data_IF_544094625138
#
_entry.id   IF_544094625138
#
_cell.length_a   1.000
_cell.length_b   1.000
_cell.length_c   1.000
_cell.angle_alpha   90.00
_cell.angle_beta   90.00
_cell.angle_gamma   90.00
#
_symmetry.space_group_name_H-M   'P 1'
#
loop_
_entity.id
_entity.type
_entity.pdbx_description
1 polymer ?
#
# COMPACT_ATOMS: atom_id res chain seq x y z
N UNK A 1 29.88 -2.30 5.30
CA UNK A 1 28.94 -3.09 4.05
C UNK A 1 27.51 -3.48 5.48
N UNK A 2 26.55 -2.95 5.53
CA UNK A 2 25.78 -3.05 6.71
C UNK A 2 24.86 -4.03 6.06
N UNK A 3 24.97 -5.64 6.65
CA UNK A 3 23.88 -6.19 5.90
C UNK A 3 22.20 -5.85 6.86
N UNK A 4 20.78 -6.13 6.39
CA UNK A 4 19.74 -6.28 6.65
C UNK A 4 19.56 -6.89 8.54
N UNK A 5 20.91 -7.81 8.40
CA UNK A 5 20.92 -8.27 10.33
C UNK A 5 21.45 -7.04 11.12
N UNK A 6 21.96 -6.30 10.56
CA UNK A 6 23.15 -5.16 11.62
C UNK A 6 22.70 -3.85 11.91
N UNK A 7 21.68 -3.78 10.34
CA UNK A 7 20.10 -2.77 10.88
C UNK A 7 19.06 -2.97 11.94
N UNK A 8 18.83 -3.91 11.92
CA UNK A 8 17.85 -4.44 13.56
C UNK A 8 18.32 -4.80 14.66
N UNK A 9 20.09 -4.76 14.65
CA UNK A 9 20.62 -5.02 15.51
C UNK A 9 21.21 -3.41 16.49
N UNK A 10 21.25 -2.52 15.73
CA UNK A 10 21.40 -0.93 16.38
C UNK A 10 20.57 -0.47 16.88
N UNK A 11 19.28 -0.98 16.91
CA UNK A 11 18.03 -0.81 17.63
C UNK A 11 18.01 -0.83 18.82
N UNK A 12 19.19 -1.75 19.28
CA UNK A 12 19.15 -2.48 20.87
C UNK A 12 19.76 -2.02 22.07
N UNK A 13 20.22 -0.79 21.97
CA UNK A 13 21.15 -0.76 22.54
C UNK A 13 21.21 0.99 23.21
N UNK A 14 20.32 1.43 23.51
CA UNK A 14 20.03 2.54 24.65
C UNK A 14 18.71 2.97 25.18
N UNK A 15 18.46 1.97 26.56
CA UNK A 15 17.31 2.82 27.29
C UNK A 15 18.08 2.19 28.79
N UNK A 16 19.15 2.82 29.67
CA UNK A 16 19.42 2.45 31.36
C UNK A 16 19.25 4.23 31.63
N UNK A 17 18.20 4.21 32.78
CA UNK A 17 18.01 5.11 33.79
C UNK A 17 17.80 6.54 33.38
N UNK A 18 16.43 6.61 33.74
CA UNK A 18 16.20 7.44 35.39
C UNK A 18 14.67 7.35 36.11
N UNK A 19 14.84 6.27 36.73
CA UNK A 19 13.36 6.85 37.63
C UNK A 19 12.97 8.08 38.49
N UNK A 20 12.24 8.27 38.20
CA UNK A 20 12.06 9.41 39.24
C UNK A 20 10.41 9.49 39.57
N UNK A 21 9.86 9.41 40.78
CA UNK A 21 7.98 8.98 41.18
C UNK A 21 8.04 10.20 41.26
N UNK A 22 6.43 10.28 40.89
CA UNK A 22 5.50 11.26 41.34
C UNK A 22 4.16 10.39 41.20
N UNK A 23 2.88 9.95 42.18
CA UNK A 23 1.65 9.43 41.99
C UNK A 23 0.89 10.74 41.28
N UNK A 24 -0.59 9.93 40.99
CA UNK A 24 -1.95 10.36 41.32
C UNK A 24 -2.48 10.64 39.76
N UNK A 25 -3.43 8.87 39.91
CA UNK A 25 -5.19 9.45 39.86
C UNK A 25 -5.54 9.50 38.21
N UNK A 26 -6.48 8.24 38.48
CA UNK A 26 -7.45 8.17 37.32
C UNK A 26 -7.83 8.21 35.94
N UNK A 27 -7.35 7.51 35.14
CA UNK A 27 -8.95 6.62 34.41
C UNK A 27 -9.07 7.55 32.66
N UNK A 28 -8.60 7.64 31.47
CA UNK A 28 -10.02 6.84 30.70
C UNK A 28 -9.02 7.06 29.07
N UNK A 29 -9.24 5.82 28.36
CA UNK A 29 -9.53 5.16 26.87
C UNK A 29 -8.27 6.43 26.45
N UNK A 30 -7.79 6.11 25.68
CA UNK A 30 -7.05 6.95 24.30
C UNK A 30 -6.62 5.55 23.13
N UNK A 31 -7.32 5.32 22.73
CA UNK A 31 -7.41 4.72 21.35
C UNK A 31 -5.96 4.73 20.63
N UNK A 32 -5.49 4.01 20.20
CA UNK A 32 -4.96 3.59 18.93
C UNK A 32 -4.44 5.03 17.43
N UNK A 33 -3.91 5.86 18.08
CA UNK A 33 -3.24 6.81 16.83
C UNK A 33 -1.88 7.10 17.23
N UNK A 34 -0.68 6.51 17.92
CA UNK A 34 0.52 6.63 18.22
C UNK A 34 1.12 5.85 17.74
N UNK A 35 0.65 4.76 16.81
CA UNK A 35 1.43 3.48 15.96
C UNK A 35 1.80 4.32 14.70
N UNK A 36 1.35 5.34 14.13
CA UNK A 36 1.90 5.68 12.61
C UNK A 36 3.08 6.97 12.41
N UNK A 37 2.84 8.21 13.49
CA UNK A 37 3.42 8.93 14.41
C UNK A 37 5.01 8.42 14.87
N UNK A 38 5.00 7.52 15.54
CA UNK A 38 6.39 7.03 15.65
C UNK A 38 7.11 6.52 14.81
N UNK A 39 6.47 5.81 14.01
CA UNK A 39 7.68 5.10 12.52
C UNK A 39 7.95 6.12 11.38
N UNK A 40 6.90 7.40 11.11
CA UNK A 40 6.96 8.25 10.43
C UNK A 40 8.28 9.06 11.10
N UNK A 41 8.72 9.45 11.97
CA UNK A 41 9.58 10.32 13.11
C UNK A 41 10.94 9.58 13.00
N UNK A 42 10.90 8.11 13.33
CA UNK A 42 12.13 7.43 12.70
C UNK A 42 13.03 7.01 11.56
N UNK A 43 11.95 6.81 10.74
CA UNK A 43 12.60 6.97 9.55
C UNK A 43 13.03 8.44 8.76
N UNK A 44 12.39 9.74 9.13
CA UNK A 44 12.78 10.67 9.06
C UNK A 44 14.00 11.21 9.82
N UNK A 45 14.23 10.26 10.99
CA UNK A 45 15.52 10.54 11.68
C UNK A 45 16.94 9.59 11.35
N UNK A 46 16.35 8.69 10.35
CA UNK A 46 17.32 7.61 9.83
C UNK A 46 18.11 8.30 8.93
N UNK A 47 17.11 9.14 7.88
CA UNK A 47 17.52 9.91 7.16
C UNK A 47 18.39 10.78 6.70
N UNK A 48 18.16 11.28 7.98
CA UNK A 48 18.99 12.90 8.34
C UNK A 48 20.78 12.78 8.90
N UNK A 49 20.98 11.28 8.40
CA UNK A 49 21.98 10.98 8.99
C UNK A 49 23.17 10.58 7.77
N UNK A 50 22.83 10.29 6.27
CA UNK A 50 23.07 9.95 4.88
C UNK A 50 23.53 11.27 4.71
N UNK A 51 24.72 11.03 3.46
CA UNK A 51 25.27 12.40 3.16
C UNK A 51 24.43 12.43 1.37
N UNK A 52 24.56 11.41 0.86
CA UNK A 52 24.21 11.09 -0.09
C UNK A 52 22.88 9.97 0.19
N UNK A 53 21.93 9.20 -0.38
CA UNK A 53 20.77 9.03 -0.88
C UNK A 53 20.16 8.20 -1.67
N UNK A 54 20.74 6.60 -1.97
CA UNK A 54 19.98 6.52 -3.26
C UNK A 54 18.54 5.94 -2.91
N UNK A 55 17.39 6.31 -4.09
CA UNK A 55 16.21 5.56 -4.03
C UNK A 55 15.78 4.89 -5.15
N UNK A 56 15.16 3.32 -4.92
CA UNK A 56 14.59 3.02 -6.24
C UNK A 56 13.41 3.28 -6.09
N UNK A 57 12.46 3.34 -7.20
CA UNK A 57 10.92 4.03 -7.51
C UNK A 57 10.60 3.17 -8.90
N UNK A 58 9.64 2.67 -8.57
CA UNK A 58 8.98 2.07 -10.20
C UNK A 58 8.75 3.10 -11.12
N UNK A 59 8.92 2.62 -12.03
CA UNK A 59 9.51 3.28 -13.37
C UNK A 59 8.53 3.80 -14.62
N UNK A 60 6.98 3.22 -13.89
CA UNK A 60 5.57 3.99 -14.82
C UNK A 60 5.09 5.18 -13.69
N UNK A 61 4.72 5.79 -14.82
CA UNK A 61 4.39 7.12 -14.50
C UNK A 61 3.22 7.30 -13.06
N UNK A 62 2.40 6.69 -13.26
CA UNK A 62 1.47 6.48 -11.78
C UNK A 62 2.27 6.05 -10.67
N UNK A 63 2.98 4.77 -10.81
CA UNK A 63 3.89 4.13 -9.58
C UNK A 63 5.03 5.36 -9.30
N UNK A 64 5.57 5.75 -10.30
CA UNK A 64 6.50 7.01 -9.82
C UNK A 64 6.11 7.82 -8.90
N UNK A 65 5.23 8.85 -9.28
CA UNK A 65 4.21 10.30 -8.86
C UNK A 65 3.93 9.48 -7.41
N UNK A 66 3.28 8.49 -7.23
CA UNK A 66 2.45 7.51 -5.75
C UNK A 66 4.53 7.41 -4.92
N UNK A 67 5.39 6.88 -5.59
CA UNK A 67 6.29 6.34 -4.87
C UNK A 67 6.78 8.24 -4.62
N UNK A 68 7.20 8.92 -5.40
CA UNK A 68 7.79 10.51 -4.91
C UNK A 68 6.83 11.11 -4.07
N UNK A 69 5.31 11.37 -4.18
CA UNK A 69 4.71 11.69 -2.81
C UNK A 69 4.76 11.21 -1.47
N UNK A 70 4.99 9.78 -1.66
CA UNK A 70 5.14 9.31 -0.69
C UNK A 70 6.44 9.50 0.21
N UNK A 71 7.80 9.50 -0.32
CA UNK A 71 9.00 10.09 -0.07
C UNK A 71 8.82 11.00 0.24
N UNK A 72 8.16 12.63 -0.55
CA UNK A 72 8.19 13.57 0.10
C UNK A 72 7.44 13.91 1.83
N UNK A 73 6.21 12.89 1.85
CA UNK A 73 5.68 13.00 3.17
C UNK A 73 6.57 12.66 4.19
N UNK A 74 7.83 11.42 4.07
CA UNK A 74 8.60 11.50 4.78
C UNK A 74 9.74 12.02 5.02
N UNK A 75 9.60 12.95 4.12
CA UNK A 75 10.73 14.45 4.15
C UNK A 75 12.47 13.98 3.41
N UNK A 76 12.21 13.28 2.11
CA UNK A 76 13.41 12.94 1.53
C UNK A 76 13.55 13.96 0.66
N UNK A 77 12.55 14.77 0.19
CA UNK A 77 13.06 15.89 -0.65
C UNK A 77 11.33 16.44 -0.85
N UNK A 78 11.16 17.43 -1.85
CA UNK A 78 10.06 18.78 -1.56
C UNK A 78 9.67 18.57 -3.12
N UNK A 79 8.64 18.48 -3.75
CA UNK A 79 8.11 18.31 -5.27
C UNK A 79 7.44 19.48 -5.05
N UNK A 80 7.76 20.21 -6.33
CA UNK A 80 6.46 21.17 -7.10
C UNK A 80 5.16 21.27 -6.69
N UNK A 81 4.63 22.41 -6.69
CA UNK A 81 3.18 22.37 -5.72
C UNK A 81 2.19 22.05 -7.33
N UNK A 82 2.90 22.03 -8.36
CA UNK A 82 2.06 21.48 -9.12
C UNK A 82 2.33 20.26 -10.25
N UNK A 83 3.14 19.37 -9.51
CA UNK A 83 3.24 18.24 -10.27
C UNK A 83 2.46 17.59 -10.24
N UNK A 84 1.55 17.40 -9.08
CA UNK A 84 0.44 16.47 -9.01
C UNK A 84 0.81 14.59 -9.15
N UNK A 85 -0.37 14.16 -9.76
CA UNK A 85 -0.38 12.28 -10.07
C UNK A 85 0.67 12.31 -10.75
N UNK A 86 1.47 12.80 -11.83
CA UNK A 86 1.91 12.53 -12.69
C UNK A 86 3.54 12.89 -12.42
N UNK A 87 4.07 13.08 -11.06
CA UNK A 87 5.29 13.89 -10.84
C UNK A 87 5.95 12.55 -11.32
N UNK A 88 7.75 13.34 -11.34
CA UNK A 88 8.31 12.69 -12.01
C UNK A 88 10.14 12.68 -11.28
N UNK A 89 10.94 12.36 -11.67
CA UNK A 89 12.23 13.06 -10.16
C UNK A 89 12.44 14.17 -10.72
N UNK A 90 12.27 14.79 -12.10
CA UNK A 90 12.69 16.26 -12.56
C UNK A 90 11.47 17.34 -11.75
N UNK A 91 10.63 16.69 -11.01
CA UNK A 91 10.03 17.49 -10.31
C UNK A 91 10.05 17.88 -8.72
N UNK A 92 11.06 17.50 -8.57
CA UNK A 92 12.04 17.57 -7.32
C UNK A 92 12.72 18.92 -7.27
N UNK A 93 12.15 19.76 -6.24
CA UNK A 93 12.41 21.56 -6.07
C UNK A 93 13.47 21.46 -5.33
N UNK A 94 13.28 20.90 -3.98
CA UNK A 94 14.16 20.94 -2.81
C UNK A 94 14.75 19.75 -2.10
N UNK A 95 15.70 19.12 -2.98
CA UNK A 95 16.72 17.89 -2.45
C UNK A 95 17.62 18.29 -1.54
N UNK A 96 17.58 18.43 -0.10
CA UNK A 96 18.35 18.35 1.03
C UNK A 96 18.97 17.56 1.41
N UNK A 97 18.60 16.19 1.23
CA UNK A 97 19.76 15.07 1.17
C UNK A 97 20.26 14.17 -0.17
N UNK A 98 20.61 15.21 -0.96
CA UNK A 98 21.02 15.05 -2.35
C UNK A 98 20.79 13.28 -2.84
N UNK A 99 19.36 13.20 -2.34
CA UNK A 99 18.42 11.75 -3.03
C UNK A 99 18.60 11.92 -4.30
N UNK A 100 18.87 10.44 -5.09
CA UNK A 100 19.16 9.88 -6.08
C UNK A 100 18.49 8.96 -6.39
N UNK A 101 17.13 9.13 -7.39
CA UNK A 101 16.25 8.57 -7.61
C UNK A 101 16.28 7.45 -8.80
N UNK A 102 16.47 6.18 -8.43
CA UNK A 102 16.52 5.18 -9.28
C UNK A 102 15.58 5.08 -10.27
N UNK A 103 15.07 4.39 -11.24
CA UNK A 103 13.88 4.46 -12.18
C UNK A 103 13.93 2.74 -12.17
N UNK A 104 13.25 2.25 -11.97
CA UNK A 104 13.44 0.65 -11.78
C UNK A 104 11.83 -0.40 -12.52
N UNK A 105 11.70 -0.91 -13.28
CA UNK A 105 10.87 -1.72 -13.46
C UNK A 105 10.06 -1.92 -12.26
N UNK A 106 8.73 -1.93 -11.91
CA UNK A 106 8.11 -2.09 -10.89
C UNK A 106 8.05 -3.72 -9.91
N UNK A 107 8.19 -4.30 -10.74
CA UNK A 107 8.54 -5.60 -10.74
C UNK A 107 9.99 -6.29 -9.96
N UNK A 108 10.88 -5.02 -10.29
CA UNK A 108 12.25 -5.93 -10.86
C UNK A 108 13.03 -5.10 -9.10
N UNK A 109 12.17 -3.88 -8.54
CA UNK A 109 12.03 -2.98 -7.57
C UNK A 109 12.62 -3.69 -6.22
N UNK A 110 11.73 -5.17 -5.97
CA UNK A 110 12.24 -5.86 -4.49
C UNK A 110 13.61 -6.23 -5.13
N UNK A 111 14.11 -6.98 -6.12
CA UNK A 111 15.19 -7.35 -6.71
C UNK A 111 16.64 -6.55 -6.23
N UNK A 112 16.30 -5.25 -6.44
CA UNK A 112 17.47 -4.22 -6.64
C UNK A 112 17.81 -3.53 -4.82
N UNK A 113 16.82 -3.52 -4.17
CA UNK A 113 16.48 -3.49 -2.90
C UNK A 113 18.26 -3.72 -1.86
N UNK A 114 19.06 -4.82 -2.29
CA UNK A 114 19.82 -4.48 -1.52
C UNK A 114 20.86 -3.56 -1.94
N UNK A 115 21.32 -3.28 -3.21
CA UNK A 115 21.85 -2.10 -3.74
C UNK A 115 21.79 -0.41 -3.37
N UNK A 116 20.41 -0.31 -2.99
CA UNK A 116 20.20 0.63 -2.61
C UNK A 116 19.99 1.12 -1.33
N UNK A 117 19.75 2.28 -0.74
CA UNK A 117 19.69 2.99 0.66
C UNK A 117 18.46 2.82 0.97
N UNK A 118 17.17 2.91 -0.29
CA UNK A 118 15.75 2.96 0.32
C UNK A 118 15.07 2.67 -1.46
N UNK A 119 14.07 1.58 -1.05
CA UNK A 119 13.02 1.31 -2.59
C UNK A 119 11.67 1.75 -1.98
N UNK A 120 10.93 2.03 -2.83
CA UNK A 120 9.34 2.34 -2.85
C UNK A 120 8.57 1.06 -3.60
N UNK A 121 8.10 0.06 -2.88
CA UNK A 121 7.77 -1.06 -3.70
C UNK A 121 6.37 -1.30 -3.68
N UNK A 122 5.63 -1.53 -4.57
CA UNK A 122 4.13 -1.63 -4.46
C UNK A 122 3.89 -3.24 -3.56
N UNK A 123 2.62 -3.93 -2.85
CA UNK A 123 2.39 -4.38 -2.46
C UNK A 123 2.22 -5.86 -3.16
N UNK A 124 1.43 -5.44 -4.08
CA UNK A 124 1.87 -6.63 -4.84
C UNK A 124 3.06 -7.31 -5.72
N UNK A 125 4.19 -6.83 -5.25
CA UNK A 125 5.40 -6.66 -5.36
C UNK A 125 6.23 -7.84 -4.48
N UNK A 126 5.78 -6.52 -3.81
CA UNK A 126 6.77 -6.96 -1.78
C UNK A 126 6.08 -8.23 -1.29
N UNK A 127 4.94 -8.74 -1.72
CA UNK A 127 4.52 -9.53 -1.11
C UNK A 127 4.74 -10.99 -1.43
N UNK A 128 4.97 -11.37 -2.79
CA UNK A 128 5.72 -12.10 -3.53
C UNK A 128 7.09 -13.18 -3.07
N UNK A 129 7.55 -11.49 -3.43
CA UNK A 129 9.10 -11.45 -2.62
C UNK A 129 9.63 -11.64 -1.11
N UNK A 130 8.63 -12.33 -0.68
CA UNK A 130 8.63 -12.48 0.79
C UNK A 130 8.64 -11.22 1.97
N UNK A 131 8.44 -10.07 1.22
CA UNK A 131 8.57 -8.82 2.08
C UNK A 131 7.22 -8.52 2.96
N UNK A 132 6.74 -8.24 3.72
CA UNK A 132 5.77 -7.80 4.74
C UNK A 132 5.60 -6.26 4.98
N UNK A 133 4.72 -5.63 4.10
CA UNK A 133 4.53 -4.06 4.51
C UNK A 133 4.14 -4.01 5.34
N UNK A 134 3.92 -4.59 6.38
CA UNK A 134 3.46 -4.31 7.61
C UNK A 134 4.50 -4.42 8.96
N UNK A 135 5.87 -5.24 9.04
CA UNK A 135 6.53 -5.54 9.40
C UNK A 135 7.94 -4.67 9.13
N UNK A 136 8.12 -4.74 7.37
CA UNK A 136 9.59 -4.88 6.94
C UNK A 136 9.51 -3.48 6.47
N UNK A 137 8.57 -2.47 6.14
CA UNK A 137 8.52 -1.37 5.76
C UNK A 137 8.69 -0.48 6.52
N UNK A 138 9.12 0.82 6.69
CA UNK A 138 9.86 1.37 7.50
C UNK A 138 8.79 3.04 7.20
N UNK A 139 7.93 3.55 6.32
CA UNK A 139 6.78 3.74 5.73
C UNK A 139 5.90 2.88 4.82
N UNK A 140 4.18 3.46 5.14
CA UNK A 140 3.38 2.31 4.40
C UNK A 140 2.25 3.64 3.97
N UNK A 141 1.92 3.69 2.87
CA UNK A 141 0.99 5.05 2.27
C UNK A 141 -0.35 4.22 3.18
N UNK A 142 -0.75 5.15 3.78
CA UNK A 142 -2.04 5.24 4.19
C UNK A 142 -3.36 5.42 3.54
N UNK A 143 -4.72 4.98 4.13
CA UNK A 143 -5.84 4.46 2.98
C UNK A 143 -6.38 5.67 2.62
N UNK A 144 -6.24 6.99 2.55
CA UNK A 144 -6.95 8.08 2.12
C UNK A 144 -6.44 8.31 0.86
N UNK A 145 -5.13 7.39 0.28
CA UNK A 145 -4.69 7.42 -1.58
C UNK A 145 -5.76 7.42 -2.22
N UNK A 146 -5.13 8.01 -2.98
CA UNK A 146 -5.79 8.57 -4.42
C UNK A 146 -5.64 7.40 -5.36
N UNK A 147 -4.69 6.98 -5.43
CA UNK A 147 -3.93 5.80 -6.11
C UNK A 147 -4.58 4.49 -5.86
N UNK A 148 -6.35 4.23 -5.70
CA UNK A 148 -6.82 3.03 -5.40
C UNK A 148 -7.12 1.91 -6.63
N UNK A 149 -7.06 0.92 -6.27
CA UNK A 149 -7.34 -0.28 -7.61
C UNK A 149 -8.95 0.11 -8.08
N UNK A 150 -9.00 0.02 -8.97
CA UNK A 150 -10.16 -0.03 -10.08
C UNK A 150 -10.79 -1.08 -10.93
N UNK A 151 -11.99 -1.34 -10.98
CA UNK A 151 -12.57 -2.74 -11.80
C UNK A 151 -12.57 -2.03 -13.16
N UNK A 152 -11.93 -2.14 -14.46
CA UNK A 152 -12.09 -1.53 -15.98
C UNK A 152 -12.65 -2.78 -16.71
N UNK A 153 -13.73 -2.29 -17.09
CA UNK A 153 -14.30 -3.01 -18.55
C UNK A 153 -14.21 -2.11 -20.08
N UNK A 154 -14.18 -2.43 -20.68
CA UNK A 154 -14.65 -2.19 -22.36
C UNK A 154 -15.67 -0.90 -22.24
N UNK A 155 -15.41 0.50 -22.64
CA UNK A 155 -16.68 1.51 -22.81
C UNK A 155 -18.02 0.65 -23.24
N UNK A 156 -18.70 1.10 -22.84
CA UNK A 156 -20.09 0.58 -22.87
C UNK A 156 -20.67 -0.56 -22.71
N UNK A 157 -19.74 -1.68 -21.72
CA UNK A 157 -19.90 -2.37 -21.32
C UNK A 157 -20.20 -2.69 -19.31
N UNK A 158 -19.87 -1.54 -19.05
CA UNK A 158 -20.52 -1.18 -17.81
C UNK A 158 -21.52 -1.29 -17.15
N UNK A 159 -22.66 -1.33 -18.14
CA UNK A 159 -23.93 -2.01 -17.97
C UNK A 159 -24.82 -3.25 -17.86
N UNK A 160 -24.02 -4.04 -18.59
CA UNK A 160 -23.75 -5.55 -19.03
C UNK A 160 -23.96 -6.11 -17.33
N UNK A 161 -24.69 -7.17 -17.25
CA UNK A 161 -25.13 -7.42 -15.77
C UNK A 161 -24.06 -8.38 -14.83
N UNK A 162 -23.44 -9.20 -15.96
CA UNK A 162 -22.18 -9.58 -15.23
C UNK A 162 -21.03 -8.90 -14.72
N UNK A 163 -20.90 -8.20 -15.58
CA UNK A 163 -20.05 -6.55 -14.60
C UNK A 163 -20.69 -6.29 -13.91
N UNK A 164 -21.63 -5.47 -13.29
CA UNK A 164 -22.13 -5.38 -12.33
C UNK A 164 -22.47 -6.24 -11.42
N UNK A 165 -22.62 -7.72 -11.73
CA UNK A 165 -22.55 -8.47 -10.82
C UNK A 165 -21.28 -8.82 -10.26
N UNK A 166 -20.17 -8.61 -10.94
CA UNK A 166 -18.71 -8.85 -10.36
C UNK A 166 -18.32 -7.13 -9.53
N UNK A 167 -18.91 -6.45 -10.04
CA UNK A 167 -18.64 -5.23 -9.76
C UNK A 167 -19.13 -5.14 -8.14
N UNK A 168 -20.48 -5.48 -7.91
CA UNK A 168 -20.87 -5.86 -6.42
C UNK A 168 -20.34 -7.00 -5.72
N UNK A 169 -19.58 -7.58 -6.38
CA UNK A 169 -18.87 -8.79 -5.70
C UNK A 169 -18.12 -8.23 -4.42
N UNK A 170 -17.07 -7.71 -5.77
CA UNK A 170 -15.98 -6.29 -4.99
C UNK A 170 -16.10 -5.65 -4.40
N UNK A 171 -16.98 -5.13 -3.99
CA UNK A 171 -17.39 -4.54 -2.97
C UNK A 171 -18.18 -4.78 -1.68
N UNK A 172 -17.98 -6.45 -1.27
CA UNK A 172 -18.58 -7.12 -0.77
C UNK A 172 -18.20 -6.95 0.59
N UNK A 173 -18.75 -6.82 2.35
CA UNK A 173 -18.08 -7.00 2.84
C UNK A 173 -17.27 -8.98 3.15
N UNK A 174 -17.42 -9.78 2.83
CA UNK A 174 -16.51 -10.88 2.36
C UNK A 174 -15.43 -10.53 1.60
N UNK A 175 -15.28 -10.26 0.88
CA UNK A 175 -14.39 -9.63 -0.18
C UNK A 175 -13.16 -8.88 0.98
N UNK A 176 -13.66 -7.35 1.45
CA UNK A 176 -13.40 -6.62 2.92
C UNK A 176 -12.59 -7.36 3.71
N UNK A 177 -13.31 -8.70 4.34
CA UNK A 177 -12.61 -9.41 5.35
C UNK A 177 -11.88 -10.65 5.02
N UNK A 178 -11.60 -10.85 3.70
CA UNK A 178 -10.83 -11.67 3.19
C UNK A 178 -9.56 -10.56 3.66
N UNK A 179 -9.69 -9.38 2.62
CA UNK A 179 -8.44 -8.40 3.20
C UNK A 179 -7.90 -8.11 4.13
N UNK A 180 -8.53 -8.01 5.22
CA UNK A 180 -8.35 -8.13 6.59
C UNK A 180 -7.63 -9.10 7.21
N UNK A 181 -8.23 -10.05 6.91
CA UNK A 181 -7.66 -11.43 7.79
C UNK A 181 -6.29 -12.05 6.46
N UNK A 182 -6.20 -11.75 5.70
CA UNK A 182 -5.29 -12.58 4.63
C UNK A 182 -4.16 -11.74 4.96
N UNK A 183 -4.49 -10.41 4.58
CA UNK A 183 -2.99 -9.27 4.42
C UNK A 183 -3.30 -8.09 5.43
N UNK A 184 -3.94 -8.43 6.96
CA UNK A 184 -3.44 -7.79 8.12
C UNK A 184 -2.90 -6.62 7.76
N UNK A 185 -3.49 -5.39 6.60
CA UNK A 185 -3.43 -4.11 6.76
C UNK A 185 -2.36 -3.94 5.51
N UNK A 186 -1.55 -4.99 4.92
CA UNK A 186 -0.66 -4.83 3.67
C UNK A 186 -2.02 -4.37 2.68
N UNK A 187 -3.01 -4.98 2.32
CA UNK A 187 -4.23 -4.62 1.29
C UNK A 187 -5.08 -4.21 2.40
N UNK A 188 -5.70 -2.64 1.93
CA UNK A 188 -6.77 -1.85 2.61
C UNK A 188 -8.01 -1.78 1.50
N UNK A 189 -9.43 -2.27 1.75
CA UNK A 189 -9.97 -2.19 1.18
C UNK A 189 -10.51 -0.46 0.92
N UNK A 190 -10.91 0.08 0.11
CA UNK A 190 -11.39 1.42 -0.77
C UNK A 190 -12.52 1.30 -0.25
N UNK A 191 -13.40 0.50 0.26
CA UNK A 191 -14.93 0.20 0.25
C UNK A 191 -15.50 0.83 1.40
N UNK A 192 -15.76 1.93 1.69
CA UNK A 192 -16.16 2.69 3.00
C UNK A 192 -17.61 1.89 3.49
N UNK A 193 -18.36 1.47 2.89
CA UNK A 193 -19.60 0.39 2.99
C UNK A 193 -20.14 -0.61 2.42
N UNK A 194 -19.54 -2.10 2.78
CA UNK A 194 -19.43 -2.48 2.33
C UNK A 194 -21.05 -3.39 1.70
N UNK A 195 -21.43 -4.03 0.63
CA UNK A 195 -22.22 -4.65 0.80
C UNK A 195 -22.65 -6.24 1.22
N UNK A 196 -23.57 -6.84 1.08
CA UNK A 196 -23.72 -8.04 0.70
C UNK A 196 -22.79 -8.65 -0.80
N UNK A 197 -22.71 -7.95 -1.34
CA UNK A 197 -21.72 -8.60 -2.61
C UNK A 197 -22.89 -8.64 -4.23
N UNK A 198 -24.00 -8.39 -3.97
CA UNK A 198 -25.03 -8.39 -4.61
C UNK A 198 -25.68 -7.07 -5.35
N UNK A 199 -25.78 -7.08 -6.52
CA UNK A 199 -26.81 -6.07 -7.55
C UNK A 199 -28.36 -6.54 -7.56
N UNK A 200 -29.23 -5.35 -6.73
CA UNK A 200 -30.57 -5.98 -6.92
C UNK A 200 -31.69 -5.60 -7.89
N UNK A 201 -30.57 -4.93 -8.89
CA UNK A 201 -30.82 -4.39 -10.68
C UNK A 201 -30.51 -5.97 -11.33
N UNK A 202 -29.79 -6.88 -10.76
CA UNK A 202 -28.98 -8.13 -12.05
C UNK A 202 -29.94 -9.21 -11.70
N UNK A 203 -30.57 -9.86 -12.97
CA UNK A 203 -31.00 -11.04 -13.02
C UNK A 203 -29.71 -12.18 -12.36
N UNK A 204 -29.56 -12.62 -11.30
CA UNK A 204 -28.34 -13.71 -10.98
C UNK A 204 -29.01 -15.36 -11.98
N UNK A 205 -30.14 -15.68 -11.67
CA UNK A 205 -30.61 -17.04 -12.44
C UNK A 205 -30.19 -16.81 -13.99
N UNK A 206 -30.55 -15.57 -14.35
CA UNK A 206 -30.30 -15.14 -16.29
C UNK A 206 -28.72 -15.41 -16.12
N UNK A 207 -28.12 -15.46 -15.80
CA UNK A 207 -26.46 -15.27 -15.47
C UNK A 207 -25.56 -16.43 -15.62
N UNK A 208 -26.44 -17.83 -15.16
CA UNK A 208 -26.40 -18.94 -14.69
C UNK A 208 -25.31 -19.40 -16.04
N UNK A 209 -24.13 -19.69 -15.65
CA UNK A 209 -23.62 -20.66 -17.09
C UNK A 209 -22.89 -19.17 -17.81
N UNK A 210 -22.68 -17.90 -17.46
CA UNK A 210 -22.21 -17.05 -18.25
C UNK A 210 -20.97 -17.10 -17.81
N UNK A 211 -19.85 -16.28 -18.35
CA UNK A 211 -18.11 -16.15 -18.35
C UNK A 211 -17.72 -14.88 -17.97
N UNK A 212 -17.21 -14.61 -17.19
CA UNK A 212 -16.12 -13.29 -16.95
C UNK A 212 -14.48 -13.54 -16.65
N UNK A 213 -14.34 -12.95 -17.95
CA UNK A 213 -12.77 -12.90 -18.25
C UNK A 213 -12.19 -11.88 -17.61
N UNK A 214 -11.52 -12.02 -16.28
CA UNK A 214 -10.52 -10.97 -15.44
C UNK A 214 -8.72 -10.97 -15.59
N UNK A 215 -8.29 -9.83 -15.88
CA UNK A 215 -6.89 -9.70 -16.11
C UNK A 215 -6.38 -9.00 -14.77
N UNK A 216 -5.59 -9.54 -13.82
CA UNK A 216 -5.06 -8.90 -12.71
C UNK A 216 -3.88 -9.17 -12.41
N UNK A 217 -2.83 -9.08 -11.39
CA UNK A 217 -1.89 -9.27 -11.27
C UNK A 217 -2.31 -10.74 -10.07
N UNK A 218 -0.99 -11.64 -9.93
CA UNK A 218 -1.68 -12.45 -9.26
C UNK A 218 -1.85 -12.47 -7.76
N UNK A 219 -1.09 -11.65 -6.34
CA UNK A 219 -1.59 -11.40 -5.40
C UNK A 219 -1.48 -9.62 -5.56
N UNK A 220 -2.55 -8.83 -4.86
CA UNK A 220 -3.81 -9.56 -4.30
C UNK A 220 -4.73 -10.08 -4.76
N UNK A 221 -4.69 -9.16 -6.11
CA UNK A 221 -5.83 -8.93 -7.13
C UNK A 221 -6.64 -10.07 -7.89
N UNK A 222 -6.35 -11.25 -7.90
CA UNK A 222 -6.58 -12.54 -8.64
C UNK A 222 -6.83 -13.25 -7.28
N UNK A 223 -6.34 -13.23 -5.81
CA UNK A 223 -6.71 -13.88 -5.13
C UNK A 223 -8.48 -13.55 -4.60
N UNK A 224 -8.18 -12.19 -4.55
CA UNK A 224 -9.60 -10.98 -4.18
C UNK A 224 -10.50 -12.08 -5.19
N UNK A 225 -10.41 -11.56 -6.82
CA UNK A 225 -11.35 -12.48 -7.64
C UNK A 225 -12.01 -13.83 -7.51
N UNK A 226 -11.23 -14.56 -6.53
CA UNK A 226 -11.46 -15.44 -6.43
C UNK A 226 -12.51 -15.76 -5.16
N UNK A 227 -12.39 -14.89 -4.12
CA UNK A 227 -13.47 -14.75 -3.32
C UNK A 227 -15.04 -14.35 -4.08
N UNK A 228 -14.39 -13.28 -4.87
CA UNK A 228 -15.72 -13.25 -5.92
C UNK A 228 -16.41 -13.94 -6.61
N UNK A 229 -15.13 -15.09 -7.10
CA UNK A 229 -15.89 -16.10 -7.80
C UNK A 229 -17.24 -16.86 -6.66
N UNK A 230 -16.75 -16.85 -5.62
CA UNK A 230 -17.35 -17.70 -4.49
C UNK A 230 -18.72 -17.45 -4.53
N UNK A 231 -18.56 -16.27 -4.18
CA UNK A 231 -19.99 -15.26 -3.84
C UNK A 231 -20.78 -14.97 -5.09
N UNK A 232 -20.45 -15.01 -6.65
CA UNK A 232 -21.27 -15.27 -7.72
C UNK A 232 -21.78 -16.45 -7.77
N UNK A 233 -20.90 -17.79 -7.22
CA UNK A 233 -21.78 -19.08 -7.54
C UNK A 233 -22.67 -19.39 -6.50
N UNK A 234 -22.28 -18.52 -5.51
CA UNK A 234 -23.88 -18.88 -4.61
C UNK A 234 -25.27 -18.60 -5.11
N UNK A 235 -24.91 -18.26 -6.58
CA UNK A 235 -25.99 -17.64 -6.91
C UNK A 235 -26.46 -18.01 -8.34
N UNK A 236 -25.51 -18.57 -9.29
CA UNK A 236 -25.84 -19.66 -10.16
C UNK A 236 -24.62 -19.50 -10.65
#
# INVERSE_FOLDING_TARGET
MITRRDFLKVTGVAAAAAALTACGGSSSTASSAASSTAASSEAASAVAKLDKVKVAVPNDTTNEARALTLLEKNGFFKLKADAGLTATKNDIEENPLNVTVDEVEAAQVPNVLQDEDYAVINSNYAIPAGLDPTTDALAIEDGSSAYVNVLVCKDGNQEEPKIKALAAALQSQQVKDFMDENYKGAVVSAVENPTDGYDASVDYDALNGETVSCAATPAPHCEVLEVCKEILAAKG
#
